data_IF_923863776928
#
_entry.id   IF_923863776928
#
_cell.length_a   1.000
_cell.length_b   1.000
_cell.length_c   1.000
_cell.angle_alpha   90.00
_cell.angle_beta   90.00
_cell.angle_gamma   90.00
#
_symmetry.space_group_name_H-M   'P 1'
#
loop_
_entity.id
_entity.type
_entity.pdbx_description
1 polymer ?
#
# COMPACT_ATOMS: atom_id res chain seq x y z
N UNK A 1 12.98 -12.31 66.66
CA UNK A 1 11.99 -12.93 65.57
C UNK A 1 12.25 -12.26 64.56
N UNK A 2 12.99 -12.66 63.09
CA UNK A 2 13.37 -11.61 61.92
C UNK A 2 11.82 -11.89 60.85
N UNK A 3 11.68 -11.06 60.62
CA UNK A 3 10.21 -11.08 59.17
C UNK A 3 11.13 -10.48 58.06
N UNK A 4 10.98 -11.92 57.22
CA UNK A 4 11.63 -11.72 55.94
C UNK A 4 10.49 -11.46 55.05
N UNK A 5 10.64 -9.99 54.89
CA UNK A 5 9.76 -9.08 53.58
C UNK A 5 10.01 -9.70 52.00
N UNK A 6 9.41 -10.77 51.76
CA UNK A 6 9.50 -11.41 50.18
C UNK A 6 8.69 -10.18 49.16
N UNK A 7 9.53 -9.68 48.49
CA UNK A 7 8.87 -8.54 47.59
C UNK A 7 9.08 -9.25 45.99
N UNK A 8 7.75 -9.24 45.96
CA UNK A 8 7.17 -9.57 44.18
C UNK A 8 7.32 -8.54 43.47
N UNK A 9 8.52 -8.84 43.32
CA UNK A 9 8.85 -8.01 41.24
C UNK A 9 7.92 -8.54 40.22
N UNK A 10 6.50 -8.07 40.26
CA UNK A 10 6.02 -8.23 39.28
C UNK A 10 6.52 -7.37 37.84
N UNK A 11 7.30 -8.21 37.07
CA UNK A 11 7.73 -8.03 36.22
C UNK A 11 6.38 -7.77 35.02
N UNK A 12 5.86 -6.98 35.00
CA UNK A 12 4.89 -6.85 33.79
C UNK A 12 5.94 -6.69 32.53
N UNK A 13 6.12 -7.62 31.59
CA UNK A 13 6.37 -7.72 30.34
C UNK A 13 5.31 -6.80 29.78
N UNK A 14 5.93 -6.13 29.34
CA UNK A 14 5.82 -5.33 28.07
C UNK A 14 5.78 -5.95 27.01
N UNK A 15 4.57 -7.10 26.60
CA UNK A 15 4.43 -6.94 25.12
C UNK A 15 4.49 -5.69 24.62
N UNK A 16 5.03 -5.10 24.16
CA UNK A 16 5.28 -4.69 22.68
C UNK A 16 4.25 -5.34 21.74
N UNK A 17 3.23 -5.11 21.62
CA UNK A 17 2.66 -5.70 20.29
C UNK A 17 3.63 -4.43 19.07
N UNK A 18 4.41 -5.21 18.14
CA UNK A 18 4.86 -5.06 17.53
C UNK A 18 4.54 -4.39 16.34
N UNK A 19 4.10 -3.12 16.32
CA UNK A 19 2.77 -3.26 15.39
C UNK A 19 2.99 -3.63 14.21
N UNK A 20 2.93 -4.50 13.71
CA UNK A 20 3.63 -5.19 11.93
C UNK A 20 3.70 -3.62 10.82
N UNK A 21 4.76 -3.08 10.77
CA UNK A 21 5.38 -1.74 10.33
C UNK A 21 5.01 -1.64 9.11
N UNK A 22 3.43 -0.88 8.78
CA UNK A 22 2.94 -0.17 7.43
C UNK A 22 4.20 -0.05 6.48
N UNK A 23 3.61 0.02 5.69
CA UNK A 23 4.38 0.59 4.48
C UNK A 23 4.49 2.01 4.52
N UNK A 24 5.74 2.41 4.26
CA UNK A 24 6.10 3.77 4.08
C UNK A 24 5.82 3.84 2.42
N UNK A 25 5.73 5.55 1.77
CA UNK A 25 5.71 5.78 0.55
C UNK A 25 6.81 5.38 -0.40
N UNK A 26 8.36 5.38 0.50
CA UNK A 26 9.51 5.20 -0.22
C UNK A 26 9.52 3.47 0.06
N UNK A 27 9.03 2.98 0.76
CA UNK A 27 9.05 1.42 0.26
C UNK A 27 8.29 0.79 -0.80
N UNK A 28 6.89 1.27 -0.62
CA UNK A 28 6.17 1.17 -2.02
C UNK A 28 7.19 1.86 -3.39
N UNK A 29 7.27 3.23 -3.16
CA UNK A 29 8.13 3.60 -4.43
C UNK A 29 9.37 2.21 -4.85
N UNK A 30 9.90 1.55 -3.40
CA UNK A 30 10.80 0.71 -4.25
C UNK A 30 10.92 -0.31 -4.81
N UNK A 31 9.58 -0.71 -4.02
CA UNK A 31 8.83 -2.39 -4.68
C UNK A 31 8.55 -2.27 -6.22
N UNK A 32 8.18 -1.14 -6.54
CA UNK A 32 7.76 -0.59 -7.83
C UNK A 32 8.90 -1.03 -8.81
N UNK A 33 9.87 -0.77 -8.45
CA UNK A 33 11.59 -1.01 -9.02
C UNK A 33 12.13 -2.22 -8.85
N UNK A 34 11.52 -3.30 -8.31
CA UNK A 34 11.88 -4.27 -7.93
C UNK A 34 11.73 -5.48 -9.00
N UNK A 35 12.36 -6.47 -8.81
CA UNK A 35 11.72 -7.73 -9.64
C UNK A 35 10.61 -8.22 -8.55
N UNK A 36 9.84 -9.39 -9.28
CA UNK A 36 8.71 -9.98 -8.69
C UNK A 36 9.64 -10.64 -7.21
N UNK A 37 10.66 -11.71 -7.52
CA UNK A 37 11.55 -12.21 -6.02
C UNK A 37 11.71 -11.24 -4.79
N UNK A 38 11.92 -10.34 -5.46
CA UNK A 38 12.34 -9.05 -4.22
C UNK A 38 11.01 -8.43 -3.46
N UNK A 39 9.81 -8.09 -4.39
CA UNK A 39 8.86 -8.23 -4.04
C UNK A 39 8.22 -8.65 -3.20
N UNK A 40 8.66 -10.59 -3.72
CA UNK A 40 8.04 -11.22 -2.81
C UNK A 40 8.39 -11.38 -1.70
N UNK A 41 10.03 -11.25 -1.64
CA UNK A 41 10.61 -11.47 -0.32
C UNK A 41 10.08 -10.33 0.51
N UNK A 42 9.84 -8.98 0.29
CA UNK A 42 9.63 -8.18 1.36
C UNK A 42 7.85 -7.82 1.41
N UNK A 43 7.34 -9.09 0.78
CA UNK A 43 5.99 -8.80 0.78
C UNK A 43 6.04 -10.35 2.34
N UNK A 44 6.70 -11.12 1.97
CA UNK A 44 6.90 -12.07 3.32
C UNK A 44 7.49 -11.57 4.53
N UNK A 45 8.58 -10.72 4.39
CA UNK A 45 9.43 -9.73 5.66
C UNK A 45 7.95 -8.95 6.26
N UNK A 46 7.05 -8.56 5.56
CA UNK A 46 5.97 -7.31 5.87
C UNK A 46 5.08 -8.38 6.81
N UNK A 47 5.23 -9.59 6.97
CA UNK A 47 3.93 -10.55 7.00
C UNK A 47 2.84 -10.69 5.82
N UNK A 48 3.14 -10.53 5.02
CA UNK A 48 1.58 -10.61 3.74
C UNK A 48 2.56 -11.98 3.00
N UNK A 49 0.79 -12.88 3.03
CA UNK A 49 1.21 -13.92 2.28
C UNK A 49 0.19 -14.23 1.13
N UNK A 50 0.52 -15.11 -0.10
CA UNK A 50 0.02 -15.07 -1.24
C UNK A 50 -0.91 -15.45 -0.88
N UNK A 51 -2.68 -14.68 -1.19
CA UNK A 51 -4.05 -14.78 -1.62
C UNK A 51 -3.95 -15.88 -3.08
N UNK A 52 -3.90 -14.98 -4.08
CA UNK A 52 -4.24 -15.59 -5.30
C UNK A 52 -3.81 -14.65 -6.74
N UNK A 53 -3.62 -15.19 -7.93
CA UNK A 53 -3.81 -14.40 -9.31
C UNK A 53 -4.83 -14.25 -9.18
N UNK A 54 -4.97 -12.81 -9.96
CA UNK A 54 -5.87 -11.96 -10.80
C UNK A 54 -5.51 -12.30 -12.23
N UNK A 55 -5.84 -12.81 -13.25
CA UNK A 55 -5.53 -12.70 -14.54
C UNK A 55 -6.18 -11.70 -15.23
N UNK A 56 -7.32 -11.23 -15.20
CA UNK A 56 -7.49 -9.92 -15.59
C UNK A 56 -6.90 -8.97 -15.44
N UNK A 57 -6.42 -8.49 -14.29
CA UNK A 57 -5.45 -7.04 -13.95
C UNK A 57 -4.16 -7.81 -13.83
N UNK A 58 -3.57 -9.17 -14.37
CA UNK A 58 -2.31 -9.44 -14.56
C UNK A 58 -1.40 -9.22 -12.90
N UNK A 59 -2.43 -9.54 -12.14
CA UNK A 59 -1.72 -8.60 -10.65
C UNK A 59 -1.83 -10.07 -9.99
N UNK A 60 -0.60 -10.18 -9.13
CA UNK A 60 -0.20 -11.55 -8.43
C UNK A 60 -0.88 -10.44 -6.25
N UNK A 61 -1.66 -11.24 -5.93
CA UNK A 61 -2.43 -10.56 -4.75
C UNK A 61 -1.41 -11.05 -3.06
N UNK A 62 -1.22 -10.03 -2.61
CA UNK A 62 -0.87 -10.81 -0.95
C UNK A 62 -1.57 -9.99 -0.25
N UNK A 63 -2.21 -11.02 0.96
CA UNK A 63 -2.72 -10.13 2.29
C UNK A 63 -2.19 -10.35 3.49
N UNK A 64 -2.19 -9.22 4.40
CA UNK A 64 -2.00 -9.51 5.64
C UNK A 64 -3.45 -8.73 6.51
N UNK A 65 -4.53 -10.00 6.84
CA UNK A 65 -5.24 -9.44 7.51
C UNK A 65 -6.55 -8.88 6.32
N UNK A 66 -6.80 -7.47 6.72
CA UNK A 66 -7.42 -6.86 5.81
C UNK A 66 -6.94 -5.77 4.37
N UNK A 67 -5.36 -5.85 4.76
CA UNK A 67 -4.55 -5.07 4.47
C UNK A 67 -4.22 -6.45 2.52
N UNK A 68 -4.05 -5.53 1.67
CA UNK A 68 -4.51 -5.75 0.48
C UNK A 68 -2.76 -5.45 -0.81
N UNK A 69 -1.56 -6.10 -0.99
CA UNK A 69 -0.54 -6.01 -1.49
C UNK A 69 -0.73 -6.42 -2.96
N UNK A 70 -0.32 -5.13 -3.89
CA UNK A 70 -0.81 -6.02 -5.30
C UNK A 70 0.65 -6.10 -5.83
N UNK A 71 1.06 -6.69 -6.46
CA UNK A 71 2.24 -6.59 -7.89
C UNK A 71 1.28 -6.66 -8.95
N UNK A 72 1.28 -5.94 -9.90
CA UNK A 72 0.73 -5.62 -11.18
C UNK A 72 1.47 -5.48 -12.56
N UNK A 73 1.12 -6.25 -13.72
CA UNK A 73 2.01 -5.80 -14.94
C UNK A 73 0.63 -5.38 -16.00
N UNK A 74 0.78 -4.06 -16.07
CA UNK A 74 -0.08 -3.30 -17.19
C UNK A 74 0.76 -3.46 -18.29
N UNK A 75 0.29 -4.00 -19.47
CA UNK A 75 0.63 -3.85 -21.08
C UNK A 75 0.02 -2.52 -21.82
N UNK A 76 0.59 -1.49 -22.49
CA UNK A 76 -0.24 -0.83 -23.26
C UNK A 76 -0.82 -1.07 -24.18
N UNK A 77 -2.12 -1.06 -24.41
CA UNK A 77 -2.91 -1.34 -25.76
C UNK A 77 -2.17 -1.64 -26.61
N UNK A 78 -1.63 -2.13 -27.60
CA UNK A 78 -1.93 -2.45 -28.88
C UNK A 78 -0.18 -1.99 -29.81
N UNK A 79 0.65 -1.62 -29.40
CA UNK A 79 1.69 -0.86 -30.40
C UNK A 79 2.88 -1.11 -29.66
N UNK A 80 3.03 -0.78 -28.34
CA UNK A 80 3.82 -0.69 -27.62
C UNK A 80 4.55 -1.53 -26.36
N UNK A 81 5.64 -2.52 -27.07
CA UNK A 81 6.24 -3.76 -26.06
C UNK A 81 6.53 -3.19 -25.08
N UNK A 82 6.03 -1.91 -24.26
CA UNK A 82 6.38 -1.43 -22.71
C UNK A 82 5.33 -2.16 -21.62
N UNK A 83 6.27 -2.93 -21.05
CA UNK A 83 4.84 -3.58 -19.85
C UNK A 83 5.89 -2.38 -18.40
N UNK A 84 4.20 -1.88 -17.71
CA UNK A 84 4.90 -1.09 -16.60
C UNK A 84 4.15 -1.83 -15.27
N UNK A 85 5.33 -1.94 -14.06
CA UNK A 85 4.77 -2.33 -13.27
C UNK A 85 3.97 -1.45 -12.06
N UNK A 86 2.68 -1.86 -11.42
CA UNK A 86 2.36 -0.98 -10.57
C UNK A 86 2.42 -1.83 -9.10
N UNK A 87 2.65 -0.82 -7.93
CA UNK A 87 2.37 -1.13 -6.83
C UNK A 87 1.15 -1.09 -5.86
N UNK A 88 0.27 -1.54 -6.02
CA UNK A 88 -1.47 -1.18 -5.08
C UNK A 88 -1.21 -1.71 -3.66
N UNK A 89 -1.46 -0.89 -2.72
CA UNK A 89 -1.60 -1.03 -1.26
C UNK A 89 -2.93 -0.76 -1.06
N UNK A 90 -3.76 -1.51 -0.75
CA UNK A 90 -5.20 -1.56 -0.18
C UNK A 90 -5.20 -1.38 1.82
N UNK A 91 -5.80 -0.48 2.48
CA UNK A 91 -5.69 -1.04 3.87
C UNK A 91 -7.32 -0.44 4.25
N UNK A 92 -7.51 -0.96 5.48
CA UNK A 92 -8.79 -0.20 5.90
C UNK A 92 -8.07 0.87 7.36
N UNK A 93 -7.42 0.71 7.15
CA UNK A 93 -6.11 1.76 8.53
C UNK A 93 -6.18 2.80 7.86
N UNK A 94 -7.41 3.91 8.22
CA UNK A 94 -7.01 5.54 7.84
C UNK A 94 -6.03 5.86 8.22
N UNK A 95 -5.27 5.40 9.77
CA UNK A 95 -4.07 6.24 9.91
C UNK A 95 -2.53 5.79 9.11
N UNK A 96 -2.84 4.59 8.66
CA UNK A 96 -1.41 3.84 7.70
C UNK A 96 -1.64 4.87 6.36
N UNK A 97 -3.02 5.08 5.83
CA UNK A 97 -2.80 5.12 4.85
C UNK A 97 -2.97 6.98 4.49
N UNK A 98 -3.48 7.36 6.16
CA UNK A 98 -3.05 9.15 5.97
C UNK A 98 -1.47 9.74 5.87
N UNK A 99 -0.37 8.50 6.97
CA UNK A 99 0.75 8.56 6.37
C UNK A 99 1.18 8.72 5.57
N UNK A 100 1.43 7.56 4.44
CA UNK A 100 1.77 7.71 2.98
C UNK A 100 1.12 8.50 2.63
N UNK A 101 0.08 8.97 2.33
CA UNK A 101 -0.47 10.22 1.82
C UNK A 101 0.40 11.71 2.06
N UNK A 102 0.13 11.60 3.04
CA UNK A 102 1.50 12.56 4.27
C UNK A 102 2.80 13.37 3.36
N UNK A 103 3.32 11.52 2.94
CA UNK A 103 4.85 11.57 2.61
C UNK A 103 4.71 12.07 0.92
N UNK A 104 3.65 11.62 0.13
CA UNK A 104 3.60 11.80 -0.98
C UNK A 104 3.01 13.52 -1.72
N UNK A 105 2.12 13.72 -0.52
CA UNK A 105 2.54 15.31 -0.61
C UNK A 105 3.60 16.10 -0.68
N UNK A 106 4.34 15.69 0.40
CA UNK A 106 5.63 16.29 1.12
C UNK A 106 6.25 16.57 -0.05
N UNK A 107 6.25 15.21 -0.83
CA UNK A 107 7.78 14.34 -1.66
C UNK A 107 7.55 14.82 -3.32
N UNK A 108 6.14 15.04 -3.85
CA UNK A 108 5.82 14.72 -4.93
C UNK A 108 4.64 16.47 -5.57
N UNK A 109 4.95 16.35 -6.93
CA UNK A 109 4.08 17.51 -7.65
C UNK A 109 2.61 16.89 -7.92
N UNK A 110 1.23 17.60 -7.66
CA UNK A 110 -0.02 17.78 -7.60
C UNK A 110 -0.05 17.99 -8.93
N UNK A 111 -0.57 16.88 -9.43
CA UNK A 111 -0.93 16.67 -10.59
C UNK A 111 -2.56 17.00 -11.00
N UNK A 112 -3.52 16.30 -10.85
CA UNK A 112 -5.12 16.47 -10.61
C UNK A 112 -5.90 15.41 -9.69
N UNK A 113 -6.84 15.99 -9.69
CA UNK A 113 -7.69 14.96 -9.04
C UNK A 113 -9.21 14.64 -10.07
N UNK A 114 -9.45 13.67 -10.38
CA UNK A 114 -10.85 13.39 -10.93
C UNK A 114 -12.11 12.30 -10.09
N UNK A 115 -13.05 12.34 -10.24
CA UNK A 115 -14.08 11.37 -9.89
C UNK A 115 -13.83 10.29 -10.91
N UNK A 116 -13.33 9.14 -10.04
CA UNK A 116 -13.21 7.86 -11.17
C UNK A 116 -14.30 6.49 -10.50
N UNK A 117 -15.07 5.43 -11.21
CA UNK A 117 -15.80 4.50 -10.84
C UNK A 117 -14.39 2.96 -10.85
N UNK A 118 -14.86 2.20 -9.92
CA UNK A 118 -14.31 1.20 -9.99
C UNK A 118 -15.27 0.41 -8.97
N UNK A 119 -14.92 -0.78 -9.40
CA UNK A 119 -16.17 -1.87 -9.07
C UNK A 119 -17.39 -1.72 -8.01
N UNK A 120 -18.38 -0.73 -8.93
CA UNK A 120 -19.79 -0.01 -8.89
C UNK A 120 -19.17 1.01 -8.00
N UNK A 121 -18.53 1.18 -7.39
CA UNK A 121 -18.26 2.54 -6.37
C UNK A 121 -17.50 3.74 -6.69
N UNK A 122 -17.89 4.77 -6.26
CA UNK A 122 -16.95 6.37 -6.67
C UNK A 122 -15.93 6.14 -6.22
N UNK A 123 -14.50 6.62 -6.58
CA UNK A 123 -13.46 7.63 -5.11
C UNK A 123 -13.34 8.86 -5.89
N UNK A 124 -13.12 9.70 -5.15
CA UNK A 124 -11.87 10.30 -5.77
C UNK A 124 -10.68 10.04 -5.61
N UNK A 125 -9.69 10.49 -6.97
CA UNK A 125 -8.40 9.98 -7.50
C UNK A 125 -7.57 11.02 -7.27
N UNK A 126 -6.48 11.49 -6.56
CA UNK A 126 -5.86 12.10 -6.69
C UNK A 126 -4.20 11.79 -6.97
N UNK A 127 -3.87 12.31 -7.89
CA UNK A 127 -2.63 12.20 -8.43
C UNK A 127 -1.74 13.03 -8.87
N UNK A 128 -0.35 12.42 -7.98
CA UNK A 128 1.08 13.11 -8.02
C UNK A 128 2.09 12.49 -8.53
N UNK A 129 3.00 13.11 -9.58
CA UNK A 129 3.94 13.09 -10.33
C UNK A 129 5.33 13.47 -9.55
N UNK A 130 6.50 12.64 -10.50
CA UNK A 130 7.61 12.96 -10.14
C UNK A 130 8.17 12.80 -11.96
N UNK A 131 9.63 12.87 -12.30
CA UNK A 131 9.77 12.38 -12.95
C UNK A 131 10.24 11.37 -13.22
N UNK A 132 9.55 10.00 -12.29
CA UNK A 132 10.30 8.56 -12.51
C UNK A 132 8.47 7.80 -12.35
N UNK A 133 7.83 8.47 -10.97
CA UNK A 133 6.78 7.18 -10.47
C UNK A 133 5.63 8.66 -10.67
N UNK A 134 4.42 7.89 -10.95
CA UNK A 134 3.07 8.76 -10.81
C UNK A 134 2.36 8.07 -8.85
N UNK A 135 1.53 8.62 -8.24
CA UNK A 135 1.13 8.67 -7.31
C UNK A 135 -0.45 8.01 -7.67
N UNK A 136 -1.31 7.39 -7.17
CA UNK A 136 -2.39 7.79 -7.20
C UNK A 136 -3.19 7.15 -6.27
N UNK A 137 -3.75 8.60 -5.35
CA UNK A 137 -4.49 8.11 -3.92
C UNK A 137 -5.68 8.09 -4.08
N UNK A 138 -6.55 6.91 -3.36
CA UNK A 138 -8.11 7.17 -3.49
C UNK A 138 -8.15 6.55 -2.25
N UNK A 139 -9.53 8.35 -2.53
CA UNK A 139 -10.33 7.74 -1.40
C UNK A 139 -11.61 7.60 -1.58
N UNK A 140 -12.16 6.83 -0.82
CA UNK A 140 -13.42 6.61 -0.49
C UNK A 140 -13.97 7.86 0.01
N UNK A 141 -14.91 8.90 -0.43
CA UNK A 141 -15.56 9.92 -0.24
C UNK A 141 -17.09 10.17 -0.10
N UNK A 142 -17.60 8.74 -0.19
CA UNK A 142 -18.98 8.80 -0.62
C UNK A 142 -19.95 8.05 0.58
N UNK A 143 -20.84 8.88 1.22
CA UNK A 143 -21.94 8.25 2.04
C UNK A 143 -22.18 6.95 2.20
N UNK A 144 -22.37 5.85 2.96
CA UNK A 144 -23.02 4.47 3.08
C UNK A 144 -21.95 3.48 2.83
N UNK A 145 -20.35 3.57 2.83
CA UNK A 145 -19.87 2.35 3.02
C UNK A 145 -19.63 2.13 4.52
N UNK A 146 -19.38 0.84 5.26
CA UNK A 146 -19.38 0.95 7.29
C UNK A 146 -17.99 0.32 7.14
N UNK A 147 -17.06 0.18 5.85
CA UNK A 147 -16.07 -0.42 5.37
C UNK A 147 -15.37 0.29 4.73
N UNK A 148 -14.46 1.65 5.18
CA UNK A 148 -13.77 2.41 4.14
C UNK A 148 -12.35 1.76 3.55
N UNK A 149 -12.65 1.34 2.25
CA UNK A 149 -11.14 1.20 1.73
C UNK A 149 -10.64 1.92 1.34
N UNK A 150 -9.15 2.32 1.36
CA UNK A 150 -8.41 3.47 0.83
C UNK A 150 -7.18 2.40 0.43
N UNK A 151 -7.09 3.12 -1.26
CA UNK A 151 -6.19 2.40 -2.07
C UNK A 151 -4.94 3.61 -2.39
N UNK A 152 -3.69 2.95 -3.03
CA UNK A 152 -2.50 3.83 -2.98
C UNK A 152 -2.28 2.88 -4.17
N UNK A 153 -1.93 3.76 -4.96
CA UNK A 153 -1.26 2.74 -6.15
C UNK A 153 0.13 3.70 -6.91
N UNK A 154 1.58 3.09 -6.93
CA UNK A 154 2.49 3.39 -7.35
C UNK A 154 2.89 3.22 -8.68
N UNK A 155 2.75 3.96 -9.92
CA UNK A 155 3.01 3.86 -11.24
C UNK A 155 4.44 3.83 -11.86
N UNK A 156 4.79 3.32 -12.77
CA UNK A 156 5.43 4.08 -13.84
C UNK A 156 5.42 5.28 -14.26
N UNK A 157 5.81 6.64 -14.62
CA UNK A 157 5.46 7.39 -15.76
C UNK A 157 5.96 7.06 -17.40
N UNK A 158 5.31 7.10 -18.06
CA UNK A 158 5.58 7.10 -19.08
C UNK A 158 5.89 8.74 -19.62
N UNK A 159 7.26 8.71 -20.07
CA UNK A 159 7.32 9.94 -20.90
C UNK A 159 6.80 9.76 -22.33
N UNK A 160 5.88 10.84 -22.52
CA UNK A 160 5.54 10.59 -23.94
C UNK A 160 6.75 10.99 -24.72
N UNK A 161 6.92 10.28 -25.50
CA UNK A 161 8.24 10.65 -26.97
C UNK A 161 7.78 11.71 -27.40
#
# INVERSE_FOLDING_TARGET
MKSIAFLFLFAFGFNSVTSAQDFSFDELAKLRKNDFPAFETKAHEKGYELDHLEYNERCTIYRKGTDVLSYCHYYDDGFSYHSHIAIKFETANKEAYEKIKAQVVAGMTYYKTRLVRKAHKHYMEHIYVNDEISVHLYDISFEDDDNPYFEIEVKSIYAPY
#
